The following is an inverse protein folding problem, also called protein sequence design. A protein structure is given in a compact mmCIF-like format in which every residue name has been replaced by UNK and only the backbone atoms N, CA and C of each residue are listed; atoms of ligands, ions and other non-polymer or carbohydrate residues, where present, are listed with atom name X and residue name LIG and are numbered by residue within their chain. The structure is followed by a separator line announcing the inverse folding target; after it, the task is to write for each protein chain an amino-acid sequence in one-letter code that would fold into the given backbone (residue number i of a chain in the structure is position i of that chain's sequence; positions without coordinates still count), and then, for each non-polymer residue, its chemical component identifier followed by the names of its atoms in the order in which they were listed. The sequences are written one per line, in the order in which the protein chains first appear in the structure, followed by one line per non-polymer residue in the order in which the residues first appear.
data_IF_991726989561
#
_entry.id   IF_991726989561
#
_cell.length_a   1.000
_cell.length_b   1.000
_cell.length_c   1.000
_cell.angle_alpha   90.00
_cell.angle_beta   90.00
_cell.angle_gamma   90.00
#
_symmetry.space_group_name_H-M   'P 1'
#
loop_
_entity.id
_entity.type
_entity.pdbx_description
1 polymer ?
#
# COMPACT_ATOMS: atom_id res chain seq x y z
N UNK A 1 17.88 12.78 5.30
CA UNK A 1 17.13 12.81 6.52
C UNK A 1 15.86 11.91 5.28
N UNK A 2 16.26 11.08 5.12
CA UNK A 2 14.93 10.00 4.33
C UNK A 2 13.79 9.49 5.17
N UNK A 3 12.65 10.74 5.24
CA UNK A 3 12.03 10.36 6.14
C UNK A 3 11.18 8.58 6.14
N UNK A 4 10.94 7.72 7.03
CA UNK A 4 11.02 6.66 6.47
C UNK A 4 9.21 6.43 7.06
N UNK A 5 8.13 7.31 6.36
CA UNK A 5 7.06 7.16 7.16
C UNK A 5 6.46 5.80 6.84
N UNK A 6 6.52 5.05 5.71
CA UNK A 6 6.08 4.05 5.72
C UNK A 6 5.86 2.97 6.83
N UNK A 7 7.24 3.02 7.58
CA UNK A 7 8.14 1.87 8.00
C UNK A 7 6.86 2.25 9.74
N UNK A 8 6.47 3.02 9.70
CA UNK A 8 5.78 3.39 11.10
C UNK A 8 4.24 2.84 10.87
N UNK A 9 4.16 2.26 9.68
CA UNK A 9 2.58 1.79 10.00
C UNK A 9 3.07 0.39 9.42
N UNK A 10 3.78 -0.51 9.65
CA UNK A 10 4.17 -1.90 9.84
C UNK A 10 3.28 -2.56 11.37
N UNK A 11 2.52 -3.51 10.31
CA UNK A 11 2.24 -4.29 11.74
C UNK A 11 0.66 -3.50 12.64
N UNK A 12 0.01 -2.81 11.31
CA UNK A 12 -0.95 -1.75 11.77
C UNK A 12 -2.22 -1.98 10.31
N UNK A 13 -3.45 -2.12 11.03
CA UNK A 13 -4.28 -1.76 10.11
C UNK A 13 -4.39 -0.36 8.82
N UNK A 14 -4.35 -0.31 7.75
CA UNK A 14 -4.48 1.00 7.20
C UNK A 14 -5.57 1.36 6.04
N UNK A 15 -6.08 2.64 5.76
CA UNK A 15 -6.38 2.84 4.71
C UNK A 15 -5.18 3.77 3.88
N UNK A 16 -5.28 3.00 2.53
CA UNK A 16 -4.62 3.96 1.78
C UNK A 16 -5.55 3.92 0.88
N UNK A 17 -5.05 5.14 0.04
CA UNK A 17 -5.62 6.28 -1.06
C UNK A 17 -4.36 5.88 -2.26
N UNK A 18 -4.64 5.58 -3.22
CA UNK A 18 -3.85 5.90 -4.59
C UNK A 18 -4.35 5.99 -5.61
N UNK A 19 -3.94 6.50 -6.77
CA UNK A 19 -4.00 6.92 -8.19
C UNK A 19 -5.71 6.15 -8.68
N UNK A 20 -6.23 6.78 -9.36
CA UNK A 20 -7.48 6.12 -9.82
C UNK A 20 -8.42 6.28 -8.37
N UNK A 21 -8.48 7.13 -7.81
CA UNK A 21 -10.03 6.45 -6.75
C UNK A 21 -10.37 5.57 -6.04
N UNK A 22 -8.86 4.59 -6.01
CA UNK A 22 -8.76 2.98 -5.59
C UNK A 22 -8.71 3.46 -3.91
N UNK A 23 -9.33 3.03 -2.94
CA UNK A 23 -9.28 2.79 -1.63
C UNK A 23 -9.07 1.54 -1.41
N UNK A 24 -7.91 1.34 -0.71
CA UNK A 24 -7.21 -0.23 0.01
C UNK A 24 -7.34 0.02 1.24
N UNK A 25 -8.19 -1.08 1.96
CA UNK A 25 -8.07 -1.30 3.93
C UNK A 25 -7.40 -2.88 4.02
N UNK A 26 -6.38 -2.59 4.27
CA UNK A 26 -5.66 -4.30 4.98
C UNK A 26 -4.82 -3.53 6.22
N UNK A 27 -4.10 -4.75 6.36
CA UNK A 27 -2.83 -5.25 7.43
C UNK A 27 -1.32 -5.00 6.65
N UNK A 28 -0.95 -4.05 7.15
CA UNK A 28 0.51 -4.22 6.64
C UNK A 28 1.59 -5.34 7.24
N UNK A 29 2.08 -5.75 6.39
CA UNK A 29 2.73 -7.38 6.56
C UNK A 29 3.91 -6.74 6.36
N UNK A 30 4.82 -6.03 5.84
CA UNK A 30 5.91 -5.93 5.53
C UNK A 30 6.66 -4.24 4.38
N UNK A 31 7.59 -3.83 4.73
CA UNK A 31 7.47 -2.70 4.18
C UNK A 31 9.34 -3.27 3.39
N UNK A 32 9.28 -2.94 1.95
CA UNK A 32 10.89 -3.13 0.90
C UNK A 32 11.11 -1.47 0.96
N UNK A 33 12.48 -1.59 1.65
CA UNK A 33 13.65 -0.39 0.68
C UNK A 33 13.95 -0.55 0.07
N UNK A 34 13.69 0.76 -1.12
CA UNK A 34 13.90 0.40 -2.61
C UNK A 34 15.78 0.80 -2.51
N UNK A 35 16.38 -0.24 -2.62
CA UNK A 35 18.02 -0.12 -2.62
C UNK A 35 19.01 -0.87 -3.27
N UNK A 36 18.08 -2.16 -4.15
CA UNK A 36 18.65 -2.97 -5.24
C UNK A 36 17.48 -2.92 -6.47
N UNK A 37 18.53 -2.17 -7.36
CA UNK A 37 18.03 -2.37 -8.87
C UNK A 37 16.34 -1.13 -9.61
N UNK A 38 16.24 -0.08 -10.30
CA UNK A 38 16.27 0.27 -10.80
C UNK A 38 14.33 1.12 -10.48
N UNK A 39 14.16 0.84 -9.29
CA UNK A 39 12.86 1.69 -8.61
C UNK A 39 13.27 2.29 -7.44
N UNK A 40 13.67 3.41 -7.26
CA UNK A 40 14.30 4.11 -6.19
C UNK A 40 12.66 4.59 -5.25
N UNK A 41 11.92 4.13 -5.46
CA UNK A 41 10.96 4.16 -4.13
C UNK A 41 10.93 3.14 -2.73
N UNK A 42 10.74 3.37 -1.93
CA UNK A 42 9.77 2.41 -0.96
C UNK A 42 8.63 2.12 -1.36
N UNK A 43 8.29 0.85 -0.86
CA UNK A 43 7.24 0.25 -1.05
C UNK A 43 6.69 -0.31 0.17
N UNK A 44 5.15 -0.33 0.43
CA UNK A 44 4.16 -1.10 1.83
C UNK A 44 3.59 -2.34 1.23
N UNK A 45 3.95 -3.56 1.74
CA UNK A 45 3.14 -4.88 1.87
C UNK A 45 2.00 -5.12 2.46
N UNK A 46 0.78 -4.98 1.77
CA UNK A 46 -0.52 -4.62 2.81
C UNK A 46 -1.36 -5.99 2.32
N UNK A 47 -2.11 -7.00 3.16
CA UNK A 47 -2.69 -7.98 3.18
C UNK A 47 -3.94 -6.82 2.95
N UNK A 48 -4.64 -7.38 1.75
CA UNK A 48 -6.27 -7.08 1.09
C UNK A 48 -7.37 -7.47 1.79
N UNK A 49 -8.22 -6.72 2.65
CA UNK A 49 -9.37 -6.62 3.34
C UNK A 49 -10.34 -6.33 2.60
N UNK A 50 -10.15 -4.83 2.13
CA UNK A 50 -11.40 -4.58 1.29
C UNK A 50 -10.76 -3.42 0.30
N UNK A 51 -11.45 -3.82 -0.90
CA UNK A 51 -11.01 -3.10 -2.14
C UNK A 51 -12.40 -1.75 -2.38
N UNK A 52 -12.51 -0.35 -2.23
CA UNK A 52 -13.14 0.59 -2.44
C UNK A 52 -12.72 1.38 -4.04
N UNK A 53 -13.85 0.70 -4.89
CA UNK A 53 -13.65 1.76 -6.15
C UNK A 53 -15.12 1.73 -7.18
N UNK A 54 -14.68 2.52 -8.10
CA UNK A 54 -16.54 3.04 -8.85
C UNK A 54 -16.06 2.21 -10.24
N UNK A 55 -15.07 1.30 -10.52
CA UNK A 55 -14.88 0.61 -11.44
C UNK A 55 -15.05 -0.78 -10.97
N UNK A 56 -15.19 -1.87 -11.64
CA UNK A 56 -14.82 -2.66 -12.05
C UNK A 56 -13.12 -3.12 -12.10
N UNK A 57 -12.28 -3.43 -11.14
CA UNK A 57 -10.92 -3.44 -10.71
C UNK A 57 -10.44 -4.53 -10.61
N UNK A 58 -9.59 -4.96 -11.50
CA UNK A 58 -8.41 -6.07 -11.00
C UNK A 58 -8.39 -6.46 -9.59
N UNK A 59 -7.72 -5.33 -8.82
CA UNK A 59 -7.49 -5.46 -7.46
C UNK A 59 -8.48 -5.92 -6.60
N UNK A 60 -9.42 -6.17 -7.00
CA UNK A 60 -10.72 -6.49 -6.15
C UNK A 60 -10.90 -8.00 -6.09
N UNK A 61 -9.51 -8.92 -7.15
CA UNK A 61 -9.79 -10.49 -7.02
C UNK A 61 -8.56 -10.69 -6.19
N UNK A 62 -7.64 -9.61 -5.60
CA UNK A 62 -7.03 -9.85 -5.01
C UNK A 62 -6.88 -9.42 -3.32
N UNK A 63 -8.38 -9.92 -3.05
CA UNK A 63 -8.81 -10.08 -1.65
C UNK A 63 -8.05 -11.02 -1.11
N UNK A 64 -7.66 -10.92 0.15
CA UNK A 64 -6.84 -11.66 0.94
C UNK A 64 -4.96 -12.16 0.48
N UNK A 65 -4.91 -11.71 -0.45
CA UNK A 65 -3.27 -11.70 -0.70
C UNK A 65 -2.45 -10.44 -0.08
N UNK A 66 -1.38 -10.36 -0.77
CA UNK A 66 -0.58 -9.33 0.00
C UNK A 66 0.19 -8.87 -1.95
N UNK A 67 -0.22 -7.30 -1.28
CA UNK A 67 0.15 -6.70 -2.55
C UNK A 67 1.21 -5.10 -1.89
N UNK A 68 2.28 -4.98 -2.60
CA UNK A 68 3.51 -4.50 -2.20
C UNK A 68 3.18 -3.00 -3.13
N UNK A 69 2.80 -2.15 -2.37
CA UNK A 69 2.28 -0.11 -3.01
C UNK A 69 3.50 0.50 -2.64
N UNK A 70 4.25 1.00 -3.88
CA UNK A 70 5.41 2.21 -3.96
C UNK A 70 4.78 3.25 -3.57
N UNK A 71 5.87 4.03 -2.88
CA UNK A 71 5.94 5.20 -2.12
C UNK A 71 4.98 6.48 -3.14
N UNK A 72 5.64 6.48 -4.34
CA UNK A 72 4.81 7.47 -5.49
C UNK A 72 3.49 6.87 -5.44
N UNK A 73 3.10 5.90 -5.70
CA UNK A 73 1.80 5.56 -6.26
C UNK A 73 0.96 5.90 -4.76
N UNK A 74 1.24 6.08 -3.51
CA UNK A 74 0.46 6.34 -2.20
C UNK A 74 0.12 7.66 -2.23
N UNK A 75 -1.14 8.18 -2.63
CA UNK A 75 -1.54 9.60 -1.65
C UNK A 75 -1.84 10.23 -0.72
N UNK A 76 -2.10 9.04 -0.17
CA UNK A 76 -2.35 8.85 1.38
C UNK A 76 -2.45 7.54 2.08
N UNK A 77 -1.89 7.41 3.44
CA UNK A 77 -1.81 6.35 4.29
C UNK A 77 -2.70 6.85 5.69
N UNK A 78 -3.01 5.87 6.28
CA UNK A 78 -4.18 6.30 7.54
C UNK A 78 -4.03 5.13 8.28
N UNK A 79 -3.36 4.80 9.60
CA UNK A 79 -3.78 3.93 10.03
C UNK A 79 -5.18 4.16 10.79
N UNK A 80 -6.33 2.80 10.70
CA UNK A 80 -7.36 2.62 11.21
C UNK A 80 -7.58 1.86 12.72
#
# INVERSE_FOLDING_TARGET
MHDRFLEDYHGKYVLIEIEGNIKIKGFVEDYNFGQDFDEEYDSICVRLDEVITNNDNDIKNNIGEVICIYENEIISIYEI
#
